data_IF_274560058122
#
_entry.id   IF_274560058122
#
_cell.length_a   1.000
_cell.length_b   1.000
_cell.length_c   1.000
_cell.angle_alpha   90.00
_cell.angle_beta   90.00
_cell.angle_gamma   90.00
#
_symmetry.space_group_name_H-M   'P 1'
#
loop_
_entity.id
_entity.type
_entity.pdbx_description
1 polymer ?
#
# COMPACT_ATOMS: atom_id res chain seq x y z
N UNK A 1 -16.78 57.01 76.38
CA UNK A 1 -17.04 56.26 76.09
C UNK A 1 -18.12 56.35 74.46
N UNK A 2 -17.27 55.48 74.12
CA UNK A 2 -18.18 55.02 72.70
C UNK A 2 -19.04 55.98 71.70
N UNK A 3 -17.81 55.90 69.97
CA UNK A 3 -18.48 55.03 69.13
C UNK A 3 -18.45 56.54 68.02
N UNK A 4 -18.39 55.32 66.55
CA UNK A 4 -17.29 56.20 65.56
C UNK A 4 -18.00 56.69 64.33
N UNK A 5 -16.91 57.64 63.92
CA UNK A 5 -16.48 58.03 62.67
C UNK A 5 -17.44 58.13 61.63
N UNK A 6 -17.94 59.19 61.05
CA UNK A 6 -17.97 58.62 59.35
C UNK A 6 -17.35 60.18 58.91
N UNK A 7 -16.08 60.59 58.04
CA UNK A 7 -15.63 61.52 57.60
C UNK A 7 -15.04 61.03 55.99
N UNK A 8 -15.72 62.13 55.18
CA UNK A 8 -15.23 62.07 53.75
C UNK A 8 -14.22 63.00 53.36
N UNK A 9 -13.37 62.60 52.43
CA UNK A 9 -12.85 64.04 51.47
C UNK A 9 -10.87 63.96 51.94
N UNK A 10 -10.24 64.13 50.75
CA UNK A 10 -9.25 64.86 50.36
C UNK A 10 -8.62 66.03 51.19
N UNK A 11 -7.25 66.01 51.38
CA UNK A 11 -6.76 67.16 51.31
C UNK A 11 -5.42 66.88 50.95
N UNK A 12 -4.33 67.37 49.88
CA UNK A 12 -3.09 66.92 49.40
C UNK A 12 -2.21 67.92 50.77
N UNK A 13 -1.14 67.44 50.75
CA UNK A 13 0.35 68.19 50.59
C UNK A 13 1.97 67.51 51.00
N UNK A 14 2.93 67.80 50.26
CA UNK A 14 4.22 67.88 50.96
C UNK A 14 5.33 66.93 50.90
N UNK A 15 6.09 67.44 49.69
CA UNK A 15 7.70 66.23 50.00
C UNK A 15 8.25 66.86 50.94
N UNK A 16 9.56 65.29 50.47
CA UNK A 16 10.56 65.88 50.82
C UNK A 16 11.76 64.76 51.35
N UNK A 17 12.22 64.43 50.41
CA UNK A 17 13.38 63.66 50.25
C UNK A 17 13.92 62.60 51.92
N UNK A 18 14.62 61.13 51.46
CA UNK A 18 15.72 60.87 52.34
C UNK A 18 16.01 59.14 52.26
N UNK A 19 17.25 58.47 51.00
CA UNK A 19 17.78 57.81 51.22
C UNK A 19 17.49 56.02 50.95
N UNK A 20 17.73 55.37 49.95
CA UNK A 20 17.75 54.23 49.69
C UNK A 20 18.39 53.17 50.64
N UNK A 21 17.77 51.56 50.66
CA UNK A 21 17.97 51.00 49.12
C UNK A 21 17.23 50.49 49.07
N UNK A 22 17.21 48.81 48.08
CA UNK A 22 16.94 47.64 47.69
C UNK A 22 15.45 47.38 47.28
N UNK A 23 14.81 46.26 46.60
CA UNK A 23 14.94 46.14 45.18
C UNK A 23 13.79 45.84 44.36
N UNK A 24 13.83 46.43 43.53
CA UNK A 24 13.98 46.13 42.23
C UNK A 24 12.97 44.91 41.42
N UNK A 25 11.31 45.20 41.47
CA UNK A 25 10.71 44.45 41.26
C UNK A 25 9.97 45.57 39.92
N UNK A 26 10.60 45.67 38.55
CA UNK A 26 10.11 45.41 37.23
C UNK A 26 9.89 44.55 36.96
N UNK A 27 8.46 43.70 36.83
CA UNK A 27 8.16 42.54 35.67
C UNK A 27 8.51 42.87 34.56
N UNK A 28 9.50 42.02 33.94
CA UNK A 28 10.00 42.34 32.54
C UNK A 28 8.61 41.66 32.01
N UNK A 29 7.94 42.35 30.95
CA UNK A 29 7.18 41.09 30.40
C UNK A 29 7.99 39.56 28.89
N UNK A 30 9.23 39.66 29.46
CA UNK A 30 9.40 38.91 28.52
C UNK A 30 10.11 37.37 28.79
N UNK A 31 9.61 37.10 30.03
CA UNK A 31 10.22 35.78 30.90
C UNK A 31 8.93 34.55 31.12
N UNK A 32 8.47 34.31 30.47
CA UNK A 32 7.33 32.92 30.27
C UNK A 32 7.79 32.36 28.89
N UNK A 33 8.91 31.84 28.25
CA UNK A 33 9.36 31.09 26.95
C UNK A 33 9.45 29.65 27.79
N UNK A 34 8.43 29.28 28.32
CA UNK A 34 8.37 27.45 28.40
C UNK A 34 9.24 26.98 27.06
N UNK A 35 10.50 26.59 27.79
CA UNK A 35 11.63 25.50 26.62
C UNK A 35 10.55 24.74 26.09
N UNK A 36 10.10 24.42 24.91
CA UNK A 36 10.06 23.28 24.34
C UNK A 36 11.14 22.03 25.21
N UNK A 37 10.94 20.93 25.65
CA UNK A 37 12.01 19.79 25.87
C UNK A 37 12.33 19.38 24.31
N UNK A 38 13.61 19.70 23.99
CA UNK A 38 13.80 18.44 22.87
C UNK A 38 14.03 17.23 23.70
N UNK A 39 12.59 16.59 23.34
CA UNK A 39 13.04 14.92 23.44
C UNK A 39 12.39 15.19 21.30
N UNK A 40 13.23 15.85 21.20
CA UNK A 40 13.27 15.49 19.06
C UNK A 40 13.81 13.98 19.44
N UNK A 41 13.30 13.10 19.56
CA UNK A 41 13.13 11.68 19.07
C UNK A 41 12.94 11.75 17.47
N UNK A 42 14.29 12.44 16.78
CA UNK A 42 14.11 12.59 15.42
C UNK A 42 14.14 10.97 14.80
N UNK A 43 13.22 10.83 14.11
CA UNK A 43 13.47 9.29 13.53
C UNK A 43 13.90 9.50 12.39
N UNK A 44 15.54 10.48 12.14
CA UNK A 44 15.62 10.46 10.86
C UNK A 44 17.31 10.12 11.01
N UNK A 45 17.91 9.17 11.92
CA UNK A 45 19.42 8.91 12.29
C UNK A 45 19.92 7.84 10.95
N UNK A 46 18.56 6.70 10.40
CA UNK A 46 20.03 5.95 9.56
C UNK A 46 19.77 6.57 7.99
N UNK A 47 21.35 5.99 7.89
CA UNK A 47 21.74 6.48 6.31
C UNK A 47 20.83 6.11 5.08
N UNK A 48 20.87 6.71 4.21
CA UNK A 48 19.78 6.52 2.81
C UNK A 48 20.04 4.73 3.15
N UNK A 49 21.61 4.45 3.05
CA UNK A 49 21.93 3.00 2.37
C UNK A 49 21.36 1.90 3.29
N UNK A 50 21.13 2.01 4.67
CA UNK A 50 19.94 1.76 5.67
C UNK A 50 19.03 1.33 5.40
N UNK A 51 18.32 2.72 5.33
CA UNK A 51 17.11 3.20 4.66
C UNK A 51 16.95 2.04 3.41
N UNK A 52 17.07 2.12 2.30
CA UNK A 52 17.23 1.54 1.49
C UNK A 52 17.11 0.10 1.61
N UNK A 53 18.45 -0.70 1.92
CA UNK A 53 18.85 -1.90 2.45
C UNK A 53 17.99 -2.70 3.55
N UNK A 54 17.19 -2.03 3.93
CA UNK A 54 16.43 -2.71 4.73
C UNK A 54 14.80 -2.35 5.01
N UNK A 55 14.87 -1.64 3.24
CA UNK A 55 13.60 -1.59 2.60
C UNK A 55 13.23 -2.62 1.62
N UNK A 56 14.52 -2.84 0.94
CA UNK A 56 14.71 -3.92 -0.19
C UNK A 56 14.64 -5.36 0.67
N UNK A 57 15.14 -5.26 1.59
CA UNK A 57 15.75 -6.64 2.55
C UNK A 57 14.23 -6.96 2.97
N UNK A 58 13.55 -6.63 3.64
CA UNK A 58 12.28 -6.56 4.10
C UNK A 58 11.42 -7.21 3.07
N UNK A 59 10.96 -6.33 1.94
CA UNK A 59 10.49 -6.66 0.48
C UNK A 59 10.46 -7.66 -0.08
N UNK A 60 11.95 -8.55 -0.25
CA UNK A 60 12.57 -9.82 -1.09
C UNK A 60 12.24 -10.72 0.45
N UNK A 61 12.74 -10.23 1.85
CA UNK A 61 12.36 -11.52 2.66
C UNK A 61 10.74 -11.94 2.80
N UNK A 62 9.82 -10.83 2.33
CA UNK A 62 8.57 -11.48 2.30
C UNK A 62 8.39 -12.51 1.38
N UNK A 63 8.86 -12.36 0.06
CA UNK A 63 8.76 -13.15 -1.32
C UNK A 63 10.10 -14.32 -0.46
N UNK A 64 10.59 -14.18 -0.34
CA UNK A 64 11.31 -15.71 0.38
C UNK A 64 10.18 -16.73 1.02
N UNK A 65 9.67 -15.68 1.89
CA UNK A 65 8.87 -16.31 3.12
C UNK A 65 7.21 -17.38 2.85
N UNK A 66 7.25 -16.11 1.41
CA UNK A 66 5.80 -16.92 0.65
C UNK A 66 6.48 -18.37 -0.30
N UNK A 67 7.67 -17.95 -0.63
CA UNK A 67 8.08 -19.20 -1.36
C UNK A 67 8.60 -20.31 -0.48
N UNK A 68 8.67 -20.26 0.57
CA UNK A 68 9.34 -21.23 1.93
C UNK A 68 7.66 -21.89 2.05
N UNK A 69 6.23 -20.70 2.81
CA UNK A 69 5.09 -21.29 2.96
C UNK A 69 4.73 -22.24 2.07
N UNK A 70 4.56 -21.97 0.48
CA UNK A 70 4.11 -22.46 -0.52
C UNK A 70 4.82 -23.73 -0.47
N UNK A 71 6.42 -23.84 -0.18
CA UNK A 71 7.14 -24.95 -0.64
C UNK A 71 6.55 -26.30 0.81
N UNK A 72 6.35 -25.69 1.90
CA UNK A 72 5.71 -26.15 3.18
C UNK A 72 4.69 -26.84 2.55
N UNK A 73 3.57 -26.16 2.21
CA UNK A 73 2.25 -26.77 1.39
C UNK A 73 2.21 -27.77 0.79
N UNK A 74 3.24 -27.76 -0.42
CA UNK A 74 3.12 -28.54 -1.63
C UNK A 74 3.99 -29.94 -0.51
N UNK A 75 4.89 -29.74 0.04
CA UNK A 75 5.06 -31.05 1.00
C UNK A 75 4.16 -31.96 1.41
N UNK A 76 3.33 -30.95 2.55
CA UNK A 76 2.47 -31.43 3.35
C UNK A 76 1.42 -32.14 2.17
N UNK A 77 1.26 -31.78 1.11
CA UNK A 77 0.11 -31.70 0.03
C UNK A 77 0.93 -33.61 -0.45
N UNK A 78 1.51 -33.62 -0.76
CA UNK A 78 2.38 -34.73 -1.39
C UNK A 78 2.03 -35.85 0.05
N UNK A 79 2.34 -35.27 1.59
CA UNK A 79 2.26 -36.69 2.63
C UNK A 79 1.05 -36.80 2.82
N UNK A 80 0.20 -35.96 2.29
CA UNK A 80 -1.43 -36.59 2.81
C UNK A 80 -2.26 -37.01 1.44
N UNK A 81 -1.92 -37.18 0.61
CA UNK A 81 -2.39 -37.66 -0.54
C UNK A 81 -2.93 -36.58 -2.00
N UNK A 82 -2.37 -35.24 -1.81
CA UNK A 82 -2.83 -34.08 -2.10
C UNK A 82 -3.74 -33.49 -1.27
N UNK A 83 -4.20 -32.12 -1.82
CA UNK A 83 -4.88 -31.29 -1.70
C UNK A 83 -5.91 -31.17 -3.21
N UNK A 84 -7.21 -31.27 -2.76
CA UNK A 84 -8.07 -30.42 -3.52
C UNK A 84 -7.51 -29.61 -4.23
N UNK A 85 -8.12 -29.08 -5.39
CA UNK A 85 -7.87 -27.78 -6.04
C UNK A 85 -8.12 -26.38 -4.64
N UNK A 86 -9.20 -26.11 -4.48
CA UNK A 86 -10.14 -25.45 -3.60
C UNK A 86 -9.37 -25.30 -2.48
N UNK A 87 -8.60 -26.01 -1.88
CA UNK A 87 -7.69 -26.60 -0.55
C UNK A 87 -6.41 -25.67 -0.70
N UNK A 88 -5.66 -26.21 -2.08
CA UNK A 88 -4.56 -26.08 -3.05
C UNK A 88 -4.26 -24.14 -3.01
N UNK A 89 -5.54 -23.79 -3.34
CA UNK A 89 -5.64 -22.11 -3.65
C UNK A 89 -5.59 -21.61 -2.44
N UNK A 90 -6.46 -22.02 -1.65
CA UNK A 90 -7.01 -21.40 -0.28
C UNK A 90 -5.63 -21.24 0.73
N UNK A 91 -5.15 -22.19 0.52
CA UNK A 91 -3.56 -22.09 1.30
C UNK A 91 -2.46 -21.27 0.54
N UNK A 92 -2.40 -21.48 -0.94
CA UNK A 92 -1.40 -20.89 -1.57
C UNK A 92 -1.75 -19.40 -1.59
N UNK A 93 -2.98 -18.94 -1.93
CA UNK A 93 -3.65 -17.53 -1.97
C UNK A 93 -3.81 -16.85 -0.80
N UNK A 94 -4.52 -17.43 0.24
CA UNK A 94 -4.95 -16.50 1.44
C UNK A 94 -3.86 -17.19 2.71
N UNK A 95 -3.10 -18.75 3.23
CA UNK A 95 -3.15 -18.69 3.92
C UNK A 95 -1.36 -17.79 3.73
N UNK A 96 -0.83 -18.59 2.66
CA UNK A 96 0.70 -18.04 2.12
C UNK A 96 0.79 -16.63 2.53
N UNK A 97 -0.27 -15.57 1.33
CA UNK A 97 -0.24 -13.88 1.60
C UNK A 97 -0.01 -13.30 3.00
N UNK A 98 -0.90 -13.97 4.30
CA UNK A 98 -1.15 -13.32 5.49
C UNK A 98 0.33 -13.78 6.27
N UNK A 99 0.39 -14.78 5.60
CA UNK A 99 2.30 -15.57 6.81
C UNK A 99 3.17 -14.86 6.15
N UNK A 100 3.23 -14.76 4.89
CA UNK A 100 4.66 -14.28 4.61
C UNK A 100 4.18 -13.12 4.60
N UNK A 101 3.53 -12.20 3.66
CA UNK A 101 3.33 -10.64 3.31
C UNK A 101 3.48 -9.82 4.71
N UNK A 102 1.64 -10.28 5.71
CA UNK A 102 1.42 -9.56 6.35
C UNK A 102 2.87 -9.75 7.65
N UNK A 103 2.67 -11.28 7.85
CA UNK A 103 3.70 -11.55 8.66
C UNK A 103 5.33 -10.99 9.02
N UNK A 104 5.55 -10.95 7.97
CA UNK A 104 7.00 -10.00 7.50
C UNK A 104 7.09 -9.16 7.79
N UNK A 105 6.46 -8.31 7.17
CA UNK A 105 6.19 -6.44 7.66
C UNK A 105 5.85 -6.73 8.86
N UNK A 106 5.01 -7.06 9.71
CA UNK A 106 4.59 -6.94 10.70
C UNK A 106 5.60 -7.73 11.83
N UNK A 107 6.36 -8.34 11.57
CA UNK A 107 7.63 -8.50 12.17
C UNK A 107 8.84 -7.86 12.37
N UNK A 108 8.87 -7.57 10.76
CA UNK A 108 9.97 -6.37 10.93
C UNK A 108 9.26 -4.76 11.59
N UNK A 109 8.08 -4.26 11.45
CA UNK A 109 7.76 -3.22 12.57
C UNK A 109 7.66 -3.43 13.47
N UNK A 110 7.56 -4.72 14.04
CA UNK A 110 7.16 -4.89 15.64
C UNK A 110 8.92 -5.31 16.24
N UNK A 111 10.27 -5.63 15.55
CA UNK A 111 11.51 -5.15 15.71
C UNK A 111 12.05 -3.98 15.32
N UNK A 112 10.97 -2.79 15.06
CA UNK A 112 11.64 -2.06 14.99
C UNK A 112 11.10 -0.90 15.95
N UNK A 113 10.53 -1.63 17.32
CA UNK A 113 9.17 -1.36 17.96
C UNK A 113 8.21 -0.18 17.78
N UNK A 114 7.39 -0.91 16.94
CA UNK A 114 6.68 -0.10 16.28
C UNK A 114 5.12 -0.60 17.16
N UNK A 115 4.86 -0.04 18.14
CA UNK A 115 3.21 -0.13 18.60
C UNK A 115 1.99 -0.68 17.75
N UNK A 116 0.92 -1.27 18.12
CA UNK A 116 -0.11 -0.95 17.12
C UNK A 116 -0.46 0.16 16.77
N UNK A 117 -0.67 1.15 17.80
CA UNK A 117 -1.21 2.53 17.35
C UNK A 117 -0.80 3.57 16.42
N UNK A 118 1.18 3.06 16.48
CA UNK A 118 1.85 3.31 15.73
C UNK A 118 1.93 2.82 14.31
N UNK A 119 1.67 1.28 13.95
CA UNK A 119 1.59 0.69 12.52
C UNK A 119 0.53 0.71 12.32
N UNK A 120 -0.73 1.47 13.27
CA UNK A 120 -1.85 1.97 12.09
C UNK A 120 -1.67 3.25 11.52
N UNK A 121 -1.10 4.51 12.07
CA UNK A 121 -0.35 5.51 11.83
C UNK A 121 0.13 5.97 10.72
N UNK A 122 1.19 4.57 10.66
CA UNK A 122 2.61 4.63 9.48
C UNK A 122 1.87 4.17 8.62
N UNK A 123 1.13 3.36 8.32
CA UNK A 123 0.84 2.36 7.31
C UNK A 123 -0.56 3.79 6.89
N UNK A 124 -1.24 4.58 7.59
CA UNK A 124 -2.14 4.99 6.78
C UNK A 124 -3.79 4.56 7.33
N UNK A 125 -3.47 3.43 7.88
CA UNK A 125 -5.17 2.33 7.96
C UNK A 125 -6.39 3.27 8.62
N UNK A 126 -7.07 4.02 7.47
CA UNK A 126 -8.13 4.76 8.02
C UNK A 126 -8.96 4.77 7.02
N UNK A 127 -10.47 4.79 7.69
CA UNK A 127 -11.58 4.32 6.59
C UNK A 127 -11.30 5.63 5.68
N UNK A 128 -11.82 5.35 4.39
CA UNK A 128 -11.41 5.79 3.21
C UNK A 128 -12.45 6.92 3.02
N UNK A 129 -12.45 8.30 2.60
CA UNK A 129 -12.94 9.41 1.79
C UNK A 129 -14.72 9.18 0.84
N UNK A 130 -14.85 9.60 0.38
CA UNK A 130 -15.31 9.72 -0.64
C UNK A 130 -14.85 9.95 -1.67
N UNK A 131 -13.78 10.70 -1.82
CA UNK A 131 -12.74 11.11 -2.51
C UNK A 131 -11.91 10.32 -2.34
N UNK A 132 -11.37 9.48 -1.03
CA UNK A 132 -10.86 8.10 -1.78
C UNK A 132 -11.12 6.84 -2.81
N UNK A 133 -12.35 7.07 -2.60
CA UNK A 133 -13.10 5.95 -2.73
C UNK A 133 -13.13 6.11 -4.40
N UNK A 134 -13.43 7.61 -5.05
CA UNK A 134 -13.13 7.71 -6.06
C UNK A 134 -11.93 7.59 -6.78
N UNK A 135 -10.66 7.81 -6.11
CA UNK A 135 -9.17 7.97 -6.46
C UNK A 135 -9.53 6.38 -6.22
N UNK A 136 -9.63 5.77 -5.46
CA UNK A 136 -9.55 3.68 -5.52
C UNK A 136 -10.46 3.19 -6.74
N UNK A 137 -11.82 3.63 -7.20
CA UNK A 137 -11.86 3.15 -8.79
C UNK A 137 -11.53 3.92 -9.98
N UNK A 138 -11.42 5.06 -9.93
CA UNK A 138 -10.69 6.16 -11.13
C UNK A 138 -9.40 5.77 -11.19
N UNK A 139 -8.03 5.43 -9.91
CA UNK A 139 -7.08 4.51 -10.32
C UNK A 139 -7.24 3.29 -10.59
N UNK A 140 -7.99 2.14 -10.27
CA UNK A 140 -8.22 1.31 -10.81
C UNK A 140 -8.08 0.73 -12.35
N UNK A 141 -9.10 1.78 -13.12
CA UNK A 141 -10.02 2.20 -14.47
C UNK A 141 -8.30 2.24 -15.05
N UNK A 142 -7.67 3.41 -14.64
CA UNK A 142 -6.89 4.07 -15.23
C UNK A 142 -5.68 2.85 -15.51
N UNK A 143 -5.18 2.32 -14.51
CA UNK A 143 -4.19 1.49 -14.55
C UNK A 143 -4.51 -0.07 -15.35
N UNK A 144 -6.06 -0.08 -15.56
CA UNK A 144 -6.52 -1.18 -16.48
C UNK A 144 -6.26 -0.68 -17.92
N UNK A 145 -6.48 0.75 -18.27
CA UNK A 145 -6.42 0.97 -19.43
C UNK A 145 -4.55 1.33 -20.11
N UNK A 146 -4.09 1.88 -18.63
CA UNK A 146 -2.50 1.38 -19.02
C UNK A 146 -2.01 -0.13 -19.38
N UNK A 147 -2.10 -0.73 -18.28
CA UNK A 147 -1.93 -2.03 -18.91
C UNK A 147 -2.28 -3.08 -20.10
N UNK A 148 -3.81 -2.32 -20.65
CA UNK A 148 -3.79 -2.67 -21.62
C UNK A 148 -3.54 -1.94 -23.12
N UNK A 149 -3.51 -0.87 -23.12
CA UNK A 149 -2.25 -0.40 -24.00
C UNK A 149 -1.13 -0.87 -24.00
N UNK A 150 0.03 -1.07 -22.77
CA UNK A 150 1.05 -1.37 -22.90
C UNK A 150 0.78 -2.94 -23.94
N UNK A 151 -0.21 -3.79 -23.03
CA UNK A 151 -0.28 -4.86 -23.69
C UNK A 151 -0.62 -5.24 -24.79
N UNK A 152 -1.20 -4.00 -25.48
CA UNK A 152 -1.64 -3.41 -27.27
C UNK A 152 -0.53 -3.86 -27.90
N UNK A 153 1.26 -2.74 -27.46
CA UNK A 153 2.47 -2.40 -27.87
C UNK A 153 3.11 -3.76 -28.25
N UNK A 154 3.01 -4.27 -26.57
CA UNK A 154 3.68 -5.61 -26.30
C UNK A 154 3.35 -7.06 -27.94
N UNK A 155 1.70 -7.01 -27.91
CA UNK A 155 1.79 -8.03 -29.11
C UNK A 155 2.09 -7.73 -30.63
N UNK A 156 2.81 -6.27 -30.73
CA UNK A 156 3.36 -5.92 -32.03
C UNK A 156 4.55 -6.50 -31.90
N UNK A 157 5.42 -7.22 -30.88
CA UNK A 157 6.86 -7.73 -30.92
C UNK A 157 6.81 -9.26 -31.26
N UNK A 158 5.56 -9.32 -31.14
CA UNK A 158 5.33 -11.14 -31.40
C UNK A 158 5.88 -12.43 -30.23
N UNK A 159 6.12 -11.65 -29.38
CA UNK A 159 6.41 -11.95 -27.93
C UNK A 159 5.40 -12.44 -27.21
N UNK A 160 4.95 -13.17 -26.65
CA UNK A 160 3.91 -13.60 -25.74
C UNK A 160 4.36 -13.60 -24.20
N UNK A 161 3.85 -12.50 -23.52
CA UNK A 161 4.10 -12.10 -21.92
C UNK A 161 3.67 -13.56 -21.31
N UNK A 162 4.92 -14.20 -20.37
CA UNK A 162 4.31 -15.20 -19.52
C UNK A 162 3.27 -15.53 -18.85
N UNK A 163 2.57 -15.90 -18.45
CA UNK A 163 0.76 -15.95 -17.83
C UNK A 163 0.97 -16.26 -16.47
N UNK A 164 0.14 -15.46 -15.92
CA UNK A 164 -0.32 -15.79 -14.03
C UNK A 164 -0.63 -17.14 -14.39
N UNK A 165 -0.24 -17.84 -13.08
CA UNK A 165 -0.89 -19.23 -12.98
C UNK A 165 -2.08 -19.24 -12.87
N UNK A 166 -2.25 -18.09 -11.44
CA UNK A 166 -3.86 -17.97 -11.03
C UNK A 166 -5.24 -17.52 -12.06
N UNK A 167 -4.66 -16.66 -13.09
CA UNK A 167 -5.43 -16.70 -14.54
C UNK A 167 -5.33 -18.06 -15.24
N UNK A 168 -4.07 -18.97 -15.46
CA UNK A 168 -4.37 -19.87 -16.18
C UNK A 168 -4.83 -21.00 -15.70
N UNK A 169 -5.19 -21.02 -14.03
CA UNK A 169 -6.27 -21.58 -13.25
C UNK A 169 -7.51 -21.30 -13.36
N UNK A 170 -8.08 -20.45 -13.41
CA UNK A 170 -9.16 -19.69 -13.61
C UNK A 170 -9.66 -20.06 -15.24
N UNK A 171 -8.60 -19.65 -16.30
CA UNK A 171 -8.97 -20.02 -17.85
C UNK A 171 -9.48 -22.00 -17.72
N UNK A 172 -9.15 -22.78 -17.18
CA UNK A 172 -9.71 -23.81 -16.85
C UNK A 172 -10.55 -23.90 -16.20
N UNK A 173 -10.97 -23.33 -15.14
CA UNK A 173 -12.14 -23.37 -14.36
C UNK A 173 -12.61 -22.28 -13.99
N UNK A 174 -13.57 -21.55 -14.94
CA UNK A 174 -14.23 -19.99 -14.86
C UNK A 174 -14.81 -20.08 -13.47
N UNK A 175 -15.78 -21.31 -13.06
CA UNK A 175 -16.40 -21.23 -11.76
C UNK A 175 -15.95 -20.50 -10.50
N UNK A 176 -14.56 -20.52 -10.28
CA UNK A 176 -13.94 -20.03 -9.77
C UNK A 176 -13.33 -18.16 -9.49
N UNK A 177 -13.68 -17.79 -10.35
CA UNK A 177 -13.52 -16.07 -10.64
C UNK A 177 -14.09 -15.39 -9.98
N UNK A 178 -15.53 -15.34 -9.05
CA UNK A 178 -15.82 -14.90 -8.11
C UNK A 178 -15.69 -15.09 -6.97
N UNK A 179 -14.85 -16.00 -6.63
CA UNK A 179 -13.90 -16.17 -5.26
C UNK A 179 -12.66 -15.84 -5.37
N UNK A 180 -11.68 -16.18 -6.34
CA UNK A 180 -10.51 -15.54 -6.67
C UNK A 180 -10.99 -13.81 -6.57
N UNK A 181 -12.16 -12.97 -7.18
CA UNK A 181 -12.49 -11.66 -7.12
C UNK A 181 -13.08 -11.44 -5.72
N UNK A 182 -12.92 -12.28 -4.96
CA UNK A 182 -13.50 -11.85 -3.75
C UNK A 182 -12.11 -11.73 -2.83
N UNK A 183 -10.97 -12.89 -3.03
CA UNK A 183 -9.93 -12.75 -2.59
C UNK A 183 -8.87 -11.72 -2.87
N UNK A 184 -9.06 -10.85 -4.36
CA UNK A 184 -8.17 -9.88 -4.48
C UNK A 184 -8.64 -8.72 -3.52
N UNK A 185 -9.97 -8.85 -2.73
CA UNK A 185 -10.55 -7.68 -1.85
C UNK A 185 -10.18 -8.09 -0.54
N UNK A 186 -10.09 -9.04 0.10
CA UNK A 186 -9.80 -9.56 0.97
C UNK A 186 -8.30 -10.05 1.29
N UNK A 187 -7.42 -10.42 0.18
CA UNK A 187 -5.98 -11.16 0.60
C UNK A 187 -5.67 -9.92 -0.54
N UNK A 188 -5.55 -10.46 -1.28
CA UNK A 188 -3.84 -10.11 -1.97
C UNK A 188 -3.92 -8.45 -2.50
N UNK A 189 -4.44 -7.61 -2.32
CA UNK A 189 -4.72 -6.19 -2.37
C UNK A 189 -3.90 -5.91 -0.71
N UNK A 190 -4.88 -5.95 0.01
CA UNK A 190 -4.55 -5.98 1.31
C UNK A 190 -2.95 -6.43 1.95
N UNK A 191 -2.38 -7.43 1.09
CA UNK A 191 -1.37 -8.37 1.66
C UNK A 191 -0.19 -7.75 1.38
N UNK A 192 -0.57 -7.85 -0.03
CA UNK A 192 0.47 -6.77 -0.99
C UNK A 192 0.53 -5.59 -0.72
N UNK A 193 -0.49 -5.13 -0.59
CA UNK A 193 -0.15 -3.49 -0.39
C UNK A 193 0.64 -2.69 0.72
N UNK A 194 0.15 -4.02 1.63
CA UNK A 194 0.67 -3.55 3.22
C UNK A 194 2.23 -3.70 2.92
N UNK A 195 2.87 -5.03 2.73
CA UNK A 195 4.13 -5.22 2.29
C UNK A 195 4.89 -4.51 1.82
N UNK A 196 4.80 -4.07 -0.10
CA UNK A 196 5.12 -3.58 -0.65
C UNK A 196 4.86 -1.49 -0.02
N UNK A 197 3.63 -0.93 -0.14
CA UNK A 197 3.77 0.52 0.00
C UNK A 197 3.81 0.76 1.35
N UNK A 198 2.92 0.04 2.21
CA UNK A 198 2.92 0.69 4.03
C UNK A 198 4.41 0.53 4.39
N UNK A 199 5.29 -0.50 4.15
CA UNK A 199 6.21 -1.15 4.61
C UNK A 199 7.39 -0.77 3.91
N UNK A 200 7.60 -1.44 2.72
CA UNK A 200 8.58 -0.97 1.96
C UNK A 200 9.37 0.29 1.13
N UNK A 201 7.85 0.60 0.69
CA UNK A 201 7.63 2.12 0.52
C UNK A 201 7.73 3.41 1.19
N UNK A 202 7.01 2.85 2.56
CA UNK A 202 6.86 4.04 2.97
C UNK A 202 8.49 3.99 4.27
N UNK A 203 9.02 2.93 4.55
CA UNK A 203 10.56 2.87 4.69
C UNK A 203 11.71 3.58 4.13
N UNK A 204 11.05 3.69 2.64
CA UNK A 204 12.16 4.40 1.34
C UNK A 204 11.46 5.91 1.99
N UNK A 205 10.69 6.27 1.84
CA UNK A 205 10.15 7.78 2.50
C UNK A 205 10.84 8.34 3.66
N UNK A 206 10.78 7.31 4.39
CA UNK A 206 11.94 8.20 5.70
C UNK A 206 13.26 8.67 5.50
N UNK A 207 13.81 8.84 4.02
CA UNK A 207 15.20 8.78 3.81
C UNK A 207 15.42 9.50 2.21
N UNK A 208 14.02 8.91 1.31
CA UNK A 208 14.47 9.30 -0.10
C UNK A 208 13.18 10.17 -0.19
N UNK A 209 13.00 10.70 -1.27
CA UNK A 209 11.92 11.91 -2.08
C UNK A 209 10.67 10.69 -2.61
N UNK A 210 9.42 11.23 -2.40
CA UNK A 210 8.17 10.36 -3.37
C UNK A 210 8.54 9.81 -4.64
N UNK A 211 9.22 10.29 -5.98
CA UNK A 211 9.25 9.60 -6.61
C UNK A 211 10.24 8.18 -6.44
N UNK A 212 12.28 8.59 -6.27
CA UNK A 212 12.80 7.13 -6.20
C UNK A 212 11.99 6.19 -5.05
N UNK A 213 11.58 6.61 -3.75
CA UNK A 213 10.62 5.36 -3.34
C UNK A 213 9.74 4.63 -3.55
N UNK A 214 8.69 5.12 -4.61
CA UNK A 214 7.85 4.57 -5.17
C UNK A 214 9.00 4.00 -6.85
N UNK A 215 9.61 4.29 -7.05
CA UNK A 215 10.43 3.83 -8.15
C UNK A 215 11.18 2.36 -7.58
N UNK A 216 11.93 2.96 -6.53
CA UNK A 216 11.96 1.10 -6.02
C UNK A 216 11.50 0.44 -5.59
N UNK A 217 10.57 1.21 -4.55
CA UNK A 217 9.60 -0.20 -4.10
C UNK A 217 8.85 -1.10 -5.32
N UNK A 218 8.67 -0.19 -6.41
CA UNK A 218 8.02 -0.99 -7.36
C UNK A 218 9.26 -2.07 -8.20
N UNK A 219 10.23 -1.34 -7.85
CA UNK A 219 11.60 -2.53 -8.83
C UNK A 219 11.70 -3.75 -7.67
N UNK A 220 11.26 -3.63 -6.59
CA UNK A 220 10.78 -4.93 -6.11
C UNK A 220 9.36 -5.66 -5.81
N UNK A 221 8.39 -4.87 -6.11
CA UNK A 221 7.21 -5.34 -6.17
C UNK A 221 6.96 -6.35 -7.53
N UNK A 222 7.56 -5.50 -8.65
CA UNK A 222 6.85 -6.33 -10.34
C UNK A 222 8.23 -7.93 -9.97
N UNK A 223 9.41 -7.80 -9.86
CA UNK A 223 9.87 -9.07 -10.12
C UNK A 223 9.68 -10.48 -8.98
N UNK A 224 9.10 -9.61 -7.93
CA UNK A 224 8.21 -10.86 -7.01
C UNK A 224 7.30 -11.71 -7.57
N UNK A 225 6.86 -10.95 -8.67
CA UNK A 225 5.89 -12.05 -9.65
C UNK A 225 6.21 -12.94 -10.19
N UNK A 226 7.57 -13.24 -10.41
CA UNK A 226 8.06 -14.15 -11.35
C UNK A 226 7.91 -15.73 -10.55
N UNK A 227 7.51 -16.34 -9.42
CA UNK A 227 6.86 -17.35 -8.74
C UNK A 227 5.37 -17.39 -9.31
N UNK A 228 4.94 -16.25 -9.82
CA UNK A 228 3.23 -16.60 -10.20
C UNK A 228 3.29 -16.86 -11.56
N UNK A 229 4.25 -16.39 -12.53
CA UNK A 229 4.61 -16.62 -13.66
C UNK A 229 4.90 -18.08 -14.19
N UNK A 230 4.47 -18.30 -15.42
CA UNK A 230 4.36 -19.85 -16.37
C UNK A 230 4.13 -19.39 -17.48
N UNK A 231 5.12 -20.09 -18.40
CA UNK A 231 5.11 -20.00 -19.62
C UNK A 231 6.16 -18.51 -20.45
N UNK A 232 5.77 -18.58 -21.75
CA UNK A 232 6.73 -17.23 -22.64
C UNK A 232 8.01 -17.77 -22.53
N UNK A 233 9.20 -18.38 -21.46
CA UNK A 233 10.45 -18.51 -21.62
C UNK A 233 10.79 -17.44 -20.70
N UNK A 234 12.50 -16.86 -20.93
CA UNK A 234 13.10 -15.72 -20.18
C UNK A 234 12.48 -14.47 -20.77
N UNK A 235 12.11 -14.52 -21.47
CA UNK A 235 11.77 -13.42 -22.90
C UNK A 235 10.48 -13.13 -22.06
N UNK A 236 9.48 -14.23 -22.08
CA UNK A 236 7.80 -13.62 -21.66
C UNK A 236 7.85 -13.38 -20.34
N UNK A 237 8.86 -13.84 -19.14
CA UNK A 237 8.76 -13.57 -18.25
C UNK A 237 9.11 -12.22 -17.81
N UNK A 238 10.63 -11.99 -18.59
CA UNK A 238 10.69 -10.31 -18.65
C UNK A 238 10.23 -9.51 -18.88
N UNK A 239 8.96 -10.07 -19.91
CA UNK A 239 8.26 -8.98 -20.64
C UNK A 239 7.11 -8.44 -19.47
N UNK A 240 6.28 -9.62 -18.66
CA UNK A 240 5.65 -9.53 -18.11
C UNK A 240 5.92 -8.87 -16.63
N UNK A 241 7.51 -8.59 -16.52
CA UNK A 241 7.58 -8.10 -15.30
C UNK A 241 7.34 -6.56 -15.52
N UNK A 242 8.56 -6.48 -16.33
CA UNK A 242 8.23 -5.20 -17.15
C UNK A 242 6.40 -4.61 -17.15
N UNK A 243 5.52 -4.92 -17.52
CA UNK A 243 4.53 -5.02 -17.75
C UNK A 243 3.72 -4.31 -16.62
N UNK A 244 4.51 -5.24 -15.36
CA UNK A 244 3.94 -5.44 -13.69
C UNK A 244 4.54 -3.88 -13.08
N UNK A 245 5.34 -3.20 -13.78
CA UNK A 245 6.43 -2.00 -12.88
C UNK A 245 5.14 -0.77 -12.86
N UNK A 246 4.33 -1.00 -14.70
CA UNK A 246 3.60 0.53 -14.06
C UNK A 246 2.54 0.61 -13.69
N UNK A 247 1.53 -0.98 -13.61
CA UNK A 247 0.24 -0.58 -12.04
C UNK A 247 0.97 -0.14 -10.68
N UNK A 248 2.27 -0.77 -10.29
CA UNK A 248 2.73 -0.95 -9.55
C UNK A 248 3.48 0.48 -9.42
N UNK A 249 4.04 1.65 -9.81
CA UNK A 249 4.10 2.90 -10.42
C UNK A 249 2.90 3.71 -9.90
N UNK A 250 1.89 3.27 -10.54
CA UNK A 250 0.40 3.67 -9.72
C UNK A 250 0.49 4.00 -8.68
N UNK A 251 -0.14 2.46 -8.16
CA UNK A 251 -0.31 2.12 -6.88
C UNK A 251 0.43 3.01 -5.87
N UNK A 252 1.48 3.29 -5.86
CA UNK A 252 2.89 3.80 -5.38
C UNK A 252 2.44 5.54 -5.43
N UNK A 253 2.54 5.91 -6.37
CA UNK A 253 1.66 7.26 -6.41
C UNK A 253 0.27 7.33 -5.28
N UNK A 254 -0.91 6.84 -5.56
CA UNK A 254 -2.14 6.89 -4.83
C UNK A 254 -1.60 6.79 -3.55
N UNK A 255 -1.17 5.64 -3.23
CA UNK A 255 -0.43 5.48 -1.56
C UNK A 255 -0.01 6.75 -1.46
N UNK A 256 1.21 7.09 -2.22
CA UNK A 256 1.56 8.30 -1.65
C UNK A 256 0.85 9.79 -1.69
N UNK A 257 -0.09 9.73 -2.52
CA UNK A 257 -0.83 11.19 -2.84
C UNK A 257 -2.22 11.28 -2.12
N UNK A 258 -2.47 9.71 -1.28
CA UNK A 258 -3.74 10.00 -0.67
C UNK A 258 -3.46 9.60 1.27
N UNK A 259 -2.21 9.13 1.51
CA UNK A 259 -1.63 8.66 2.88
C UNK A 259 -2.25 7.49 3.28
N UNK A 260 -3.52 6.80 2.26
CA UNK A 260 -3.96 5.83 2.97
C UNK A 260 -4.13 4.80 2.43
N UNK A 261 -3.49 3.31 3.60
CA UNK A 261 -3.09 1.88 2.65
C UNK A 261 -4.91 1.20 2.39
N UNK A 262 -5.85 1.34 2.89
CA UNK A 262 -7.10 0.75 2.52
C UNK A 262 -7.73 1.46 1.10
N UNK A 263 -7.22 2.63 0.47
CA UNK A 263 -7.67 3.26 -0.47
C UNK A 263 -6.48 2.69 -1.84
N UNK A 264 -5.38 2.66 -1.46
CA UNK A 264 -4.78 1.61 -2.58
C UNK A 264 -4.69 0.06 -3.13
N UNK A 265 -5.06 -0.45 -1.48
CA UNK A 265 -5.20 -2.01 -1.79
C UNK A 265 -6.82 -1.88 -2.34
N UNK A 266 -7.97 -1.28 -2.18
CA UNK A 266 -9.35 -1.46 -2.96
C UNK A 266 -8.68 -0.66 -4.40
N UNK A 267 -7.98 -0.05 -4.86
CA UNK A 267 -7.80 0.33 -6.18
C UNK A 267 -6.98 -1.25 -6.72
N UNK A 268 -5.98 -1.97 -5.87
CA UNK A 268 -5.56 -3.11 -6.65
C UNK A 268 -6.08 -3.80 -6.67
N UNK A 269 -7.03 -4.49 -5.71
CA UNK A 269 -8.25 -5.41 -5.44
C UNK A 269 -9.21 -5.08 -6.60
N UNK A 270 -9.47 -4.12 -7.02
CA UNK A 270 -10.52 -3.17 -8.37
C UNK A 270 -9.89 -3.78 -9.62
N UNK A 271 -8.18 -3.31 -9.62
CA UNK A 271 -7.93 -3.69 -10.83
C UNK A 271 -7.74 -4.44 -11.33
N UNK A 272 -7.43 -5.94 -10.28
CA UNK A 272 -7.27 -7.44 -10.46
C UNK A 272 -8.19 -7.43 -10.96
N UNK A 273 -9.86 -7.35 -9.90
CA UNK A 273 -10.54 -8.34 -10.30
C UNK A 273 -11.57 -7.77 -11.69
N UNK A 274 -11.02 -6.51 -12.24
CA UNK A 274 -11.65 -6.17 -13.88
C UNK A 274 -10.83 -7.25 -14.34
N UNK A 275 -9.69 -7.36 -14.53
CA UNK A 275 -8.94 -8.32 -15.56
C UNK A 275 -9.51 -9.38 -15.25
N UNK A 276 -9.90 -10.21 -14.12
CA UNK A 276 -10.63 -11.44 -14.04
C UNK A 276 -12.14 -11.34 -14.09
N UNK A 277 -12.90 -10.57 -14.20
CA UNK A 277 -14.51 -10.04 -14.82
C UNK A 277 -14.07 -10.54 -16.26
N UNK A 278 -13.35 -9.44 -17.13
CA UNK A 278 -13.25 -9.60 -18.22
C UNK A 278 -13.02 -10.59 -18.69
N UNK A 279 -11.70 -11.50 -18.36
CA UNK A 279 -11.75 -13.05 -18.49
C UNK A 279 -12.64 -13.93 -18.67
N UNK A 280 -13.62 -13.99 -17.43
CA UNK A 280 -14.85 -14.49 -17.36
C UNK A 280 -15.85 -14.26 -18.47
N UNK A 281 -16.05 -12.89 -18.89
CA UNK A 281 -16.99 -12.93 -19.62
C UNK A 281 -16.64 -13.10 -21.37
N UNK A 282 -14.86 -12.70 -21.44
CA UNK A 282 -14.89 -13.26 -22.65
C UNK A 282 -15.01 -15.05 -22.96
N UNK A 283 -14.85 -15.77 -21.41
CA UNK A 283 -15.02 -17.25 -21.92
C UNK A 283 -16.15 -17.94 -21.79
N UNK A 284 -17.08 -17.28 -20.81
CA UNK A 284 -18.63 -17.62 -20.90
C UNK A 284 -19.55 -16.88 -21.90
N UNK A 285 -19.05 -15.55 -22.55
CA UNK A 285 -19.79 -15.51 -23.92
C UNK A 285 -19.19 -15.23 -25.02
N UNK A 286 -17.89 -15.04 -25.16
CA UNK A 286 -16.78 -15.37 -26.58
C UNK A 286 -17.37 -15.57 -27.60
N UNK A 287 -17.91 -17.21 -27.36
CA UNK A 287 -18.38 -17.91 -28.86
C UNK A 287 -19.74 -17.54 -29.22
N UNK A 288 -20.56 -16.79 -28.67
CA UNK A 288 -21.97 -16.29 -28.76
C UNK A 288 -21.33 -14.54 -29.17
N UNK A 289 -21.07 -14.08 -28.65
CA UNK A 289 -19.94 -13.08 -28.89
C UNK A 289 -19.54 -12.82 -30.77
N UNK A 290 -18.91 -14.02 -31.11
CA UNK A 290 -18.37 -14.54 -32.17
C UNK A 290 -19.56 -14.85 -33.56
N UNK A 291 -20.29 -15.67 -32.79
CA UNK A 291 -21.41 -16.03 -34.06
C UNK A 291 -22.54 -14.89 -33.98
N UNK A 292 -22.20 -13.74 -33.25
CA UNK A 292 -23.72 -12.25 -33.34
C UNK A 292 -22.49 -11.32 -34.34
N UNK A 293 -21.40 -11.57 -33.97
CA UNK A 293 -20.78 -10.92 -34.95
C UNK A 293 -19.90 -11.35 -36.41
N UNK A 294 -19.99 -12.55 -36.48
CA UNK A 294 -20.10 -13.38 -37.89
C UNK A 294 -21.64 -13.39 -38.82
N UNK A 295 -22.87 -13.50 -37.92
CA UNK A 295 -24.17 -13.44 -38.30
C UNK A 295 -24.59 -11.97 -38.73
N UNK A 296 -23.71 -11.12 -38.04
CA UNK A 296 -23.80 -9.19 -38.53
C UNK A 296 -23.19 -9.19 -39.49
N UNK A 297 -22.12 -9.70 -40.04
CA UNK A 297 -20.76 -9.03 -40.94
C UNK A 297 -21.70 -9.82 -42.26
N UNK A 298 -22.41 -10.95 -41.55
CA UNK A 298 -23.13 -11.54 -43.41
C UNK A 298 -24.70 -10.93 -43.84
N UNK A 299 -24.87 -10.26 -42.97
CA UNK A 299 -26.36 -8.85 -43.49
C UNK A 299 -25.52 -7.66 -43.83
N UNK A 300 -24.50 -7.23 -43.62
CA UNK A 300 -24.17 -5.63 -44.41
C UNK A 300 -23.54 -6.46 -45.55
N UNK A 301 -24.48 -6.18 -47.08
CA UNK A 301 -23.84 -5.88 -48.41
C UNK A 301 -22.86 -5.13 -48.74
N UNK A 302 -21.70 -5.46 -48.94
CA UNK A 302 -20.61 -5.35 -49.60
C UNK A 302 -21.19 -4.65 -51.02
#
# INVERSE_FOLDING_TARGET
MTGPSSGDSDDSTGGTNGGSPTDGTTIDPAADRIEPGDNDQSVGGDSVAKTVGSAVGVGVLGVLAYVAVSFVFAQVGQLVGGFSLGVSLALSLVVGQYVAFVGTGLAYLRLRGFGRTRIVEYLGIERPSLLGLVIAVGGAVATFVVALTLSAVVATSGVEPAQNQGAAVAMQNPAIIPAIVLAMFLVVGPCEEFLFRGVVQSRLRESLPAAPAIVIASAVFAPAHVISLSGGGASGVAIAIGLLVFPSLLFGVVYEYTGNLVVVALMHALYNSILLSLLYIVIAYGPELENAAAGGAALLPI
#
